data_IF_388377334260
#
_entry.id   IF_388377334260
#
_cell.length_a   1.000
_cell.length_b   1.000
_cell.length_c   1.000
_cell.angle_alpha   90.00
_cell.angle_beta   90.00
_cell.angle_gamma   90.00
#
_symmetry.space_group_name_H-M   'P 1'
#
loop_
_entity.id
_entity.type
_entity.pdbx_description
1 polymer ?
#
# COMPACT_ATOMS: atom_id res chain seq x y z
N UNK A 1 -38.22 8.33 27.73
CA UNK A 1 -38.42 7.15 26.23
C UNK A 1 -37.87 8.08 24.78
N UNK A 2 -38.44 8.92 24.66
CA UNK A 2 -37.57 9.91 23.32
C UNK A 2 -36.50 10.07 23.03
N UNK A 3 -35.86 11.02 24.28
CA UNK A 3 -34.61 11.54 24.20
C UNK A 3 -33.41 10.10 24.46
N UNK A 4 -33.94 8.79 24.72
CA UNK A 4 -32.80 7.83 25.14
C UNK A 4 -32.51 7.21 23.31
N UNK A 5 -33.73 7.51 22.86
CA UNK A 5 -33.43 6.88 21.11
C UNK A 5 -32.79 7.49 20.11
N UNK A 6 -33.23 9.23 20.71
CA UNK A 6 -32.62 10.15 20.00
C UNK A 6 -30.89 10.11 20.21
N UNK A 7 -30.44 9.61 21.15
CA UNK A 7 -29.02 9.49 21.73
C UNK A 7 -28.81 8.52 21.06
N UNK A 8 -29.18 7.36 21.14
CA UNK A 8 -28.72 5.87 20.86
C UNK A 8 -28.64 6.35 19.28
N UNK A 9 -29.67 6.32 18.60
CA UNK A 9 -29.60 6.86 16.73
C UNK A 9 -28.63 7.71 16.33
N UNK A 10 -27.94 9.17 17.56
CA UNK A 10 -26.66 9.73 17.22
C UNK A 10 -25.78 9.44 17.46
N UNK A 11 -25.57 8.26 18.04
CA UNK A 11 -24.29 7.26 18.91
C UNK A 11 -24.40 6.16 17.48
N UNK A 12 -25.33 5.46 16.89
CA UNK A 12 -25.28 4.70 16.17
C UNK A 12 -24.72 5.20 15.04
N UNK A 13 -25.46 6.53 14.59
CA UNK A 13 -24.84 7.30 13.35
C UNK A 13 -23.03 7.57 13.12
N UNK A 14 -22.53 8.23 14.74
CA UNK A 14 -21.18 8.11 14.99
C UNK A 14 -20.57 7.09 15.12
N UNK A 15 -21.13 5.86 15.18
CA UNK A 15 -20.39 4.46 14.88
C UNK A 15 -20.38 3.92 13.73
N UNK A 16 -21.25 4.29 12.88
CA UNK A 16 -21.14 4.11 11.56
C UNK A 16 -20.62 4.96 10.03
N UNK A 17 -20.23 5.90 10.94
CA UNK A 17 -18.88 6.87 10.40
C UNK A 17 -17.47 6.82 10.17
N UNK A 18 -17.28 5.71 11.14
CA UNK A 18 -15.76 5.47 10.52
C UNK A 18 -14.71 4.39 9.90
N UNK A 19 -15.38 3.63 8.91
CA UNK A 19 -14.86 2.59 8.28
C UNK A 19 -15.09 3.29 6.54
N UNK A 20 -14.11 3.94 6.16
CA UNK A 20 -13.90 3.50 4.52
C UNK A 20 -14.01 2.72 4.06
N UNK A 21 -14.72 2.64 3.27
CA UNK A 21 -15.27 1.59 2.42
C UNK A 21 -14.15 1.68 1.14
N UNK A 22 -13.57 1.63 1.00
CA UNK A 22 -12.55 1.00 -0.33
C UNK A 22 -13.40 0.32 -0.86
N UNK A 23 -13.57 0.53 -2.27
CA UNK A 23 -13.36 -0.46 -2.90
C UNK A 23 -12.58 -0.48 -3.97
N UNK A 24 -12.65 -2.67 -4.24
CA UNK A 24 -11.07 -3.07 -4.75
C UNK A 24 -12.00 -3.34 -6.34
N UNK A 25 -11.17 -2.43 -7.27
CA UNK A 25 -11.19 -2.09 -8.58
C UNK A 25 -10.60 -3.62 -9.43
N UNK A 26 -12.01 -4.44 -9.98
CA UNK A 26 -11.58 -5.56 -10.75
C UNK A 26 -11.82 -4.83 -12.23
N UNK A 27 -11.34 -5.82 -13.38
CA UNK A 27 -11.23 -5.89 -14.81
C UNK A 27 -10.99 -4.39 -15.23
N UNK A 28 -10.06 -3.70 -14.47
CA UNK A 28 -8.74 -2.71 -15.15
C UNK A 28 -8.21 -3.19 -15.98
N UNK A 29 -7.67 -2.10 -16.90
CA UNK A 29 -7.39 -1.78 -17.97
C UNK A 29 -5.80 -1.21 -17.86
N UNK A 30 -4.52 -1.70 -17.98
CA UNK A 30 -3.36 -1.14 -18.06
C UNK A 30 -3.11 -0.99 -19.16
N UNK A 31 -2.84 0.22 -19.66
CA UNK A 31 -2.37 0.49 -21.06
C UNK A 31 -0.58 1.09 -20.74
N UNK A 32 0.48 -0.13 -21.65
CA UNK A 32 1.80 0.42 -21.57
C UNK A 32 1.85 0.92 -22.75
N UNK A 33 1.12 1.18 -23.99
CA UNK A 33 1.62 1.29 -25.73
C UNK A 33 2.65 2.57 -25.58
N UNK A 34 2.19 3.62 -24.43
CA UNK A 34 2.97 5.26 -25.00
C UNK A 34 3.96 4.70 -24.62
N UNK A 35 4.46 3.53 -23.69
CA UNK A 35 5.53 3.01 -23.43
C UNK A 35 6.52 1.94 -24.20
N UNK A 36 5.77 1.88 -25.36
CA UNK A 36 6.27 0.49 -26.14
C UNK A 36 6.00 -0.75 -25.55
N UNK A 37 5.08 -0.88 -24.44
CA UNK A 37 4.33 -2.09 -24.40
C UNK A 37 2.77 -2.66 -25.11
N UNK A 38 2.77 -3.70 -24.42
CA UNK A 38 1.25 -3.86 -24.30
C UNK A 38 -0.10 -3.27 -23.44
N UNK A 39 -1.27 -3.80 -24.01
CA UNK A 39 -2.69 -2.91 -23.31
C UNK A 39 -3.25 -4.51 -22.80
N UNK A 40 -3.54 -4.33 -21.90
CA UNK A 40 -3.93 -5.17 -20.97
C UNK A 40 -5.36 -4.91 -19.91
N UNK A 41 -6.43 -5.67 -21.14
CA UNK A 41 -7.64 -5.63 -20.08
C UNK A 41 -7.81 -6.63 -19.05
N UNK A 42 -8.95 -6.20 -17.99
CA UNK A 42 -9.40 -7.51 -17.40
C UNK A 42 -8.20 -7.73 -16.37
N UNK A 43 -7.35 -6.81 -15.95
CA UNK A 43 -6.64 -6.86 -14.46
C UNK A 43 -7.47 -7.02 -13.73
N UNK A 44 -7.17 -7.84 -12.87
CA UNK A 44 -7.63 -7.95 -11.49
C UNK A 44 -6.88 -7.76 -10.07
N UNK A 45 -4.97 -8.52 -10.41
CA UNK A 45 -4.30 -7.81 -9.51
C UNK A 45 -2.82 -7.97 -10.11
N UNK A 46 -1.77 -7.40 -9.62
CA UNK A 46 -0.45 -7.47 -9.98
C UNK A 46 0.12 -8.61 -9.09
N UNK A 47 1.40 -9.02 -9.43
CA UNK A 47 1.90 -10.17 -8.47
C UNK A 47 3.47 -9.61 -8.51
N UNK A 48 3.86 -9.02 -7.02
CA UNK A 48 5.25 -8.68 -7.26
C UNK A 48 6.60 -9.60 -6.60
N UNK A 49 7.73 -9.53 -7.21
CA UNK A 49 8.67 -10.29 -6.15
C UNK A 49 9.92 -9.18 -6.70
N UNK A 50 10.53 -9.08 -5.65
CA UNK A 50 11.93 -8.03 -5.59
C UNK A 50 12.86 -8.61 -4.48
N UNK A 51 13.95 -7.63 -4.26
CA UNK A 51 14.75 -8.02 -3.34
C UNK A 51 14.83 -6.15 -2.95
N UNK A 52 15.56 -5.93 -1.14
CA UNK A 52 15.37 -4.49 -1.29
C UNK A 52 17.05 -4.45 0.07
N UNK A 53 17.43 -3.68 0.11
CA UNK A 53 17.89 -3.67 1.45
C UNK A 53 17.45 -2.60 2.69
N UNK A 54 17.08 -3.31 3.87
CA UNK A 54 16.94 -2.45 5.28
C UNK A 54 18.01 -2.16 6.01
N UNK A 55 18.09 -0.76 6.38
CA UNK A 55 18.78 -0.18 7.19
C UNK A 55 18.32 -0.01 8.99
N UNK A 56 18.52 -0.67 9.80
CA UNK A 56 18.01 -0.48 10.59
C UNK A 56 19.36 0.52 11.63
N UNK A 57 19.02 1.17 12.03
CA UNK A 57 19.47 1.90 13.14
C UNK A 57 18.71 1.48 14.86
N UNK A 58 19.79 1.45 15.58
CA UNK A 58 19.89 0.72 16.78
C UNK A 58 20.68 1.92 18.08
N UNK A 59 20.25 3.15 17.66
CA UNK A 59 20.41 4.41 19.05
C UNK A 59 22.04 4.05 19.21
N UNK A 60 22.13 4.89 20.37
CA UNK A 60 23.46 4.73 20.82
C UNK A 60 23.90 3.92 21.86
N UNK A 61 23.23 2.76 22.32
CA UNK A 61 22.83 1.57 22.59
C UNK A 61 23.46 0.25 22.32
N UNK A 62 23.26 0.43 20.62
CA UNK A 62 23.39 -0.95 20.06
C UNK A 62 22.23 -2.29 20.48
N UNK A 63 21.18 -1.73 20.94
CA UNK A 63 19.81 -2.77 20.74
C UNK A 63 18.64 -1.93 19.87
N UNK A 64 17.91 -3.38 19.38
CA UNK A 64 16.54 -2.83 18.76
C UNK A 64 15.85 -2.09 20.54
N UNK A 65 15.20 -1.34 19.87
CA UNK A 65 14.31 -0.47 21.00
C UNK A 65 13.36 0.33 20.19
N UNK A 66 11.64 0.89 20.94
CA UNK A 66 10.76 1.24 20.49
C UNK A 66 11.60 2.60 20.19
N UNK A 67 10.91 3.42 18.79
CA UNK A 67 11.79 4.61 17.93
C UNK A 67 12.64 4.34 17.51
N UNK A 68 13.46 3.16 17.37
CA UNK A 68 14.52 3.09 16.44
C UNK A 68 13.83 3.55 14.57
N UNK A 69 14.47 3.61 14.49
CA UNK A 69 14.50 4.06 13.04
C UNK A 69 15.06 3.26 11.67
N UNK A 70 14.17 3.15 10.85
CA UNK A 70 15.07 2.44 9.87
C UNK A 70 14.84 3.54 8.60
N UNK A 71 15.33 2.81 7.25
CA UNK A 71 15.30 3.18 5.86
C UNK A 71 15.46 1.81 5.12
N UNK A 72 14.79 1.52 4.32
CA UNK A 72 14.19 0.55 2.97
C UNK A 72 15.02 0.85 1.35
N UNK A 73 15.33 0.47 0.60
CA UNK A 73 15.04 0.69 -0.63
C UNK A 73 15.37 -0.25 -1.37
N UNK A 74 14.47 -0.44 -1.84
CA UNK A 74 13.95 -1.89 -2.93
C UNK A 74 13.61 -2.15 -4.45
N UNK A 75 13.71 -3.10 -4.82
CA UNK A 75 13.48 -3.18 -6.31
C UNK A 75 12.44 -4.50 -6.16
N UNK A 76 11.41 -4.04 -6.88
CA UNK A 76 10.29 -5.02 -6.87
C UNK A 76 10.55 -5.22 -8.68
N UNK A 77 11.11 -6.05 -8.67
CA UNK A 77 11.49 -6.24 -10.37
C UNK A 77 10.96 -6.92 -11.36
N UNK A 78 9.83 -8.00 -10.42
CA UNK A 78 9.88 -9.16 -11.20
C UNK A 78 7.78 -8.66 -10.97
N UNK A 79 7.22 -7.88 -12.38
CA UNK A 79 5.62 -7.77 -11.66
C UNK A 79 5.15 -8.66 -12.96
N UNK A 80 4.36 -9.44 -12.43
CA UNK A 80 2.95 -10.15 -13.06
C UNK A 80 2.14 -9.81 -12.91
N UNK A 81 1.31 -9.56 -14.56
CA UNK A 81 0.15 -9.14 -14.46
C UNK A 81 -0.55 -10.53 -14.45
N UNK A 82 -2.15 -10.50 -13.36
CA UNK A 82 -2.99 -11.37 -13.25
C UNK A 82 -4.37 -10.66 -13.73
N UNK A 83 -4.83 -11.61 -14.74
CA UNK A 83 -6.13 -11.15 -15.03
C UNK A 83 -7.45 -12.39 -14.32
N UNK A 84 -8.85 -11.70 -14.43
CA UNK A 84 -9.76 -12.27 -13.50
C UNK A 84 -10.24 -13.32 -13.65
N UNK A 85 -10.00 -14.36 -14.46
CA UNK A 85 -9.34 -15.57 -14.71
C UNK A 85 -8.03 -16.50 -14.16
N UNK A 86 -7.53 -15.49 -13.10
CA UNK A 86 -6.01 -16.06 -12.57
C UNK A 86 -4.87 -16.48 -13.47
N UNK A 87 -5.18 -15.81 -14.65
CA UNK A 87 -3.84 -16.20 -15.94
C UNK A 87 -2.95 -14.70 -15.75
N UNK A 88 -1.52 -15.14 -15.57
CA UNK A 88 -0.74 -14.13 -16.14
C UNK A 88 -0.86 -13.95 -17.20
N UNK A 89 -0.60 -12.35 -17.82
CA UNK A 89 -0.28 -11.82 -19.12
C UNK A 89 0.99 -11.88 -19.10
N UNK A 90 1.38 -12.14 -20.25
CA UNK A 90 3.31 -12.70 -21.28
C UNK A 90 3.18 -11.03 -21.68
N UNK A 91 4.01 -10.21 -21.61
CA UNK A 91 4.97 -9.17 -21.89
C UNK A 91 5.22 -8.32 -21.28
N UNK A 92 6.76 -7.56 -21.71
CA UNK A 92 7.10 -6.23 -21.00
C UNK A 92 7.90 -6.61 -19.66
N UNK A 93 8.72 -5.89 -19.33
CA UNK A 93 9.78 -5.84 -17.38
C UNK A 93 9.12 -4.27 -17.08
N UNK A 94 7.87 -4.47 -16.20
CA UNK A 94 7.74 -3.47 -15.61
C UNK A 94 7.91 -4.04 -14.08
N UNK A 95 8.45 -2.33 -13.00
CA UNK A 95 8.85 -2.68 -12.30
C UNK A 95 8.49 -1.31 -10.66
N UNK A 96 8.59 -1.56 -9.69
CA UNK A 96 8.72 -0.77 -8.45
C UNK A 96 9.80 -0.48 -7.83
N UNK A 97 10.67 0.75 -8.45
CA UNK A 97 11.14 1.24 -7.21
C UNK A 97 11.22 2.39 -6.03
N UNK A 98 11.37 1.69 -5.06
CA UNK A 98 11.37 2.23 -3.48
C UNK A 98 12.56 3.11 -3.34
N UNK A 99 12.38 4.47 -3.05
CA UNK A 99 13.90 5.30 -2.71
C UNK A 99 13.08 5.87 -1.46
N UNK A 100 14.04 5.89 -0.23
CA UNK A 100 14.21 6.47 1.18
C UNK A 100 12.62 6.33 1.30
N UNK A 101 11.88 4.61 1.66
CA UNK A 101 11.14 4.49 2.48
C UNK A 101 11.29 4.05 3.94
N UNK A 102 11.18 5.03 4.74
CA UNK A 102 12.03 5.43 6.20
C UNK A 102 10.73 5.11 7.34
N UNK A 103 11.00 5.02 8.65
CA UNK A 103 9.87 4.51 9.42
C UNK A 103 10.89 4.22 10.71
N UNK A 104 9.81 3.74 11.66
CA UNK A 104 10.39 3.73 13.09
C UNK A 104 9.42 1.93 13.56
N UNK A 105 10.39 1.14 14.41
CA UNK A 105 9.68 -0.20 14.94
C UNK A 105 9.32 0.20 16.20
N UNK A 106 8.27 -0.35 16.90
CA UNK A 106 7.54 -0.15 17.76
C UNK A 106 6.94 -1.30 18.24
N UNK A 107 6.55 -1.60 19.88
CA UNK A 107 5.77 -2.70 20.45
C UNK A 107 7.12 -4.11 20.24
N UNK A 108 8.65 -3.72 20.15
CA UNK A 108 9.50 -4.21 20.34
C UNK A 108 9.57 -5.32 21.67
N UNK A 109 9.21 -6.46 21.48
CA UNK A 109 8.92 -7.43 22.85
C UNK A 109 10.88 -8.30 22.86
N UNK A 110 11.49 -7.95 24.11
CA UNK A 110 12.85 -9.23 24.14
C UNK A 110 12.77 -10.43 23.66
N UNK A 111 13.59 -11.08 23.06
CA UNK A 111 13.56 -12.33 22.74
C UNK A 111 14.88 -13.17 23.21
N UNK A 112 14.81 -14.27 23.85
CA UNK A 112 15.98 -15.31 23.88
C UNK A 112 16.64 -15.75 22.72
N UNK A 113 17.84 -15.77 22.42
CA UNK A 113 18.37 -16.57 21.63
C UNK A 113 18.77 -15.55 20.00
N UNK A 114 17.90 -15.06 20.47
CA UNK A 114 18.51 -13.73 18.84
C UNK A 114 19.29 -13.04 18.45
N UNK A 115 19.97 -13.04 17.42
CA UNK A 115 21.19 -11.88 17.46
C UNK A 115 20.48 -10.70 17.98
N UNK A 116 19.49 -10.44 17.52
CA UNK A 116 18.98 -8.94 17.53
C UNK A 116 18.26 -9.03 19.15
N UNK A 117 18.34 -9.95 20.01
CA UNK A 117 17.56 -9.58 21.05
C UNK A 117 16.38 -9.62 21.25
N UNK A 118 15.31 -9.97 20.12
CA UNK A 118 14.31 -9.42 19.68
C UNK A 118 12.77 -10.60 19.58
N UNK A 119 12.31 -11.09 20.12
CA UNK A 119 11.10 -11.91 19.67
C UNK A 119 9.91 -11.76 18.29
N UNK A 120 9.63 -10.21 19.12
CA UNK A 120 8.38 -9.68 17.98
C UNK A 120 8.72 -8.46 17.87
N UNK A 121 8.56 -7.36 16.82
CA UNK A 121 7.94 -5.99 17.23
C UNK A 121 7.07 -5.30 15.75
N UNK A 122 6.97 -4.44 16.14
CA UNK A 122 6.18 -4.04 14.57
C UNK A 122 6.79 -2.45 13.88
N UNK A 123 6.21 -2.18 12.87
CA UNK A 123 7.30 -1.09 12.06
C UNK A 123 5.86 -0.49 11.28
N UNK A 124 6.44 0.81 11.73
CA UNK A 124 5.80 1.98 11.01
C UNK A 124 6.48 2.94 9.72
N UNK A 125 5.84 2.87 8.67
CA UNK A 125 6.50 3.57 7.75
C UNK A 125 5.89 4.80 8.26
N UNK A 126 6.80 6.12 8.09
CA UNK A 126 6.21 7.50 7.74
C UNK A 126 6.76 8.63 6.73
N UNK A 127 8.09 7.79 5.65
CA UNK A 127 8.44 8.57 4.63
C UNK A 127 8.65 7.80 3.50
N UNK A 128 8.44 8.40 2.01
CA UNK A 128 8.95 7.32 1.25
C UNK A 128 8.63 8.58 -0.04
N UNK A 129 9.03 7.23 -0.96
CA UNK A 129 8.30 7.29 -2.66
C UNK A 129 8.57 5.87 -3.20
N UNK A 130 7.38 5.74 -4.25
CA UNK A 130 7.42 4.62 -5.00
C UNK A 130 7.54 5.24 -6.46
N UNK A 131 7.87 4.59 -7.41
CA UNK A 131 8.20 5.09 -9.01
C UNK A 131 7.95 4.04 -10.05
N UNK A 132 6.72 3.74 -10.81
CA UNK A 132 6.53 2.66 -11.19
C UNK A 132 7.65 3.02 -12.83
N UNK A 133 8.40 2.14 -13.27
CA UNK A 133 9.15 2.00 -14.47
C UNK A 133 8.26 1.00 -15.01
N UNK A 134 8.85 1.43 -16.97
CA UNK A 134 8.59 0.08 -18.03
C UNK A 134 10.00 0.19 -18.63
N UNK A 135 10.61 -1.34 -18.32
CA UNK A 135 12.42 -1.32 -18.59
C UNK A 135 13.18 -2.53 -18.38
N UNK A 136 14.18 -2.19 -18.31
CA UNK A 136 15.13 -2.79 -17.36
C UNK A 136 15.68 -2.60 -15.95
N UNK A 137 15.09 -3.10 -14.83
CA UNK A 137 14.89 -2.95 -13.57
C UNK A 137 16.65 -2.64 -13.76
N UNK A 138 17.60 -3.11 -13.89
CA UNK A 138 19.08 -3.29 -13.06
C UNK A 138 19.66 -1.67 -14.16
N UNK A 139 18.25 -1.30 -15.26
CA UNK A 139 19.38 -0.09 -15.48
C UNK A 139 17.97 1.16 -15.72
N UNK A 140 17.89 1.65 -14.33
CA UNK A 140 16.70 2.89 -14.10
C UNK A 140 16.74 4.29 -14.99
N UNK A 141 17.91 4.67 -15.25
CA UNK A 141 18.73 5.41 -16.02
C UNK A 141 18.04 5.50 -17.45
N UNK A 142 17.81 4.34 -18.32
CA UNK A 142 17.38 3.37 -19.64
C UNK A 142 15.93 3.20 -19.72
N UNK A 143 15.39 3.34 -18.55
CA UNK A 143 14.02 2.78 -17.78
C UNK A 143 13.19 4.36 -18.31
N UNK A 144 11.86 3.89 -18.44
CA UNK A 144 10.71 4.70 -19.20
C UNK A 144 9.80 5.09 -17.53
N UNK A 145 10.01 6.40 -16.94
CA UNK A 145 9.09 6.42 -15.78
C UNK A 145 7.71 6.70 -15.59
N UNK A 146 7.12 5.95 -15.59
CA UNK A 146 5.37 5.53 -15.98
C UNK A 146 4.60 6.72 -14.90
N UNK A 147 5.06 6.41 -13.54
CA UNK A 147 4.02 7.31 -12.58
C UNK A 147 5.12 7.55 -11.38
N UNK A 148 4.90 8.57 -10.40
CA UNK A 148 5.16 8.93 -9.49
C UNK A 148 4.09 8.92 -8.37
N UNK A 149 4.49 7.84 -7.12
CA UNK A 149 3.45 7.62 -5.85
C UNK A 149 3.94 8.32 -5.00
N UNK A 150 3.32 9.17 -4.05
CA UNK A 150 2.79 8.89 -2.86
C UNK A 150 2.97 8.30 -1.59
N UNK A 151 3.66 8.16 -1.10
CA UNK A 151 3.23 7.30 0.48
C UNK A 151 2.06 7.44 1.40
N UNK A 152 0.99 7.04 1.66
CA UNK A 152 0.08 7.52 2.46
C UNK A 152 0.15 6.95 3.64
N UNK A 153 0.42 5.42 3.47
CA UNK A 153 0.38 4.54 5.16
C UNK A 153 1.26 3.43 4.91
N UNK A 154 1.52 2.58 6.12
CA UNK A 154 2.31 1.57 5.95
C UNK A 154 2.71 0.94 7.34
N UNK A 155 2.56 -0.11 7.52
CA UNK A 155 2.64 -0.74 8.53
C UNK A 155 2.82 -2.58 8.14
N UNK A 156 3.83 -2.88 9.33
CA UNK A 156 4.12 -4.25 9.58
C UNK A 156 3.94 -4.88 10.69
N UNK A 157 3.85 -6.09 10.68
CA UNK A 157 4.32 -7.01 11.81
C UNK A 157 5.67 -8.08 11.61
N UNK A 158 6.88 -7.61 12.60
CA UNK A 158 7.82 -9.25 12.60
C UNK A 158 7.69 -9.89 13.72
N UNK A 159 6.72 -10.88 14.20
CA UNK A 159 6.51 -11.39 15.03
C UNK A 159 6.78 -12.97 14.44
N UNK A 160 7.72 -14.20 15.95
CA UNK A 160 8.06 -15.14 15.75
C UNK A 160 6.78 -15.64 15.31
N UNK A 161 6.92 -16.88 14.28
CA UNK A 161 8.59 -17.50 14.11
C UNK A 161 9.36 -16.42 12.64
N UNK A 162 8.67 -15.18 12.65
CA UNK A 162 8.79 -14.33 11.39
C UNK A 162 10.45 -13.45 11.62
N UNK A 163 10.69 -14.20 13.29
CA UNK A 163 12.08 -13.33 13.82
C UNK A 163 13.04 -14.10 13.30
N UNK A 164 13.14 -15.28 13.04
CA UNK A 164 14.20 -16.09 13.68
C UNK A 164 14.26 -17.33 13.33
N UNK A 165 13.23 -18.25 12.84
CA UNK A 165 13.55 -19.42 12.15
C UNK A 165 12.90 -20.82 11.11
N UNK A 166 13.59 -21.26 10.45
CA UNK A 166 13.20 -21.34 9.33
C UNK A 166 12.23 -20.79 8.10
N UNK A 167 11.30 -19.58 8.43
CA UNK A 167 10.67 -18.81 7.22
C UNK A 167 10.69 -17.63 7.22
N UNK A 168 11.36 -16.76 8.58
CA UNK A 168 12.12 -15.04 8.28
C UNK A 168 10.94 -14.79 7.58
N UNK A 169 9.58 -14.56 8.24
CA UNK A 169 8.59 -13.79 6.62
C UNK A 169 7.40 -12.25 7.77
N UNK A 170 8.16 -11.31 7.31
CA UNK A 170 7.08 -10.18 8.36
C UNK A 170 6.20 -10.15 6.64
N UNK A 171 4.69 -9.44 7.47
CA UNK A 171 3.87 -9.03 6.39
C UNK A 171 3.99 -7.42 6.67
N UNK A 172 3.44 -6.76 5.56
CA UNK A 172 3.82 -5.59 5.31
C UNK A 172 2.62 -5.20 4.58
N UNK A 173 1.27 -4.34 4.51
CA UNK A 173 0.79 -3.60 3.99
C UNK A 173 1.22 -1.92 3.81
N UNK A 174 1.51 -1.55 2.61
CA UNK A 174 1.51 -0.16 2.43
C UNK A 174 0.71 0.49 1.16
N UNK A 175 0.09 1.81 1.49
CA UNK A 175 -0.46 2.13 0.49
C UNK A 175 0.08 3.90 0.17
N UNK A 176 -0.26 3.48 -1.61
CA UNK A 176 0.46 4.75 -2.16
C UNK A 176 -0.33 5.28 -2.97
N UNK A 177 -0.64 6.79 -2.93
CA UNK A 177 -1.72 7.87 -3.51
C UNK A 177 -0.94 7.93 -5.20
N UNK A 178 -1.78 8.04 -6.34
CA UNK A 178 -0.75 8.67 -7.42
C UNK A 178 -0.52 10.33 -7.31
N UNK A 179 0.56 10.59 -7.58
CA UNK A 179 0.98 11.81 -7.32
C UNK A 179 1.21 12.68 -8.49
N UNK A 180 1.51 11.81 -9.19
CA UNK A 180 1.90 12.43 -10.71
C UNK A 180 1.45 11.37 -11.99
N UNK A 181 0.68 11.73 -12.95
CA UNK A 181 1.40 10.97 -14.14
C UNK A 181 1.75 11.21 -14.64
N UNK A 182 3.26 11.11 -15.95
CA UNK A 182 3.75 11.53 -16.69
C UNK A 182 2.77 12.08 -17.58
N UNK A 183 3.31 12.97 -18.50
CA UNK A 183 2.26 13.64 -19.67
C UNK A 183 1.88 12.23 -20.64
N UNK A 184 0.98 11.49 -21.37
CA UNK A 184 1.01 10.90 -22.18
C UNK A 184 0.92 9.60 -21.94
N UNK A 185 0.27 8.68 -21.58
CA UNK A 185 -0.04 7.74 -21.06
C UNK A 185 -1.28 7.05 -19.88
N UNK A 186 -2.26 6.92 -20.44
CA UNK A 186 -3.20 6.40 -20.26
C UNK A 186 -3.28 5.58 -19.67
N UNK A 187 -2.60 4.94 -18.09
CA UNK A 187 -1.83 4.18 -17.40
C UNK A 187 -3.22 3.28 -17.26
N UNK A 188 -4.25 3.57 -16.64
CA UNK A 188 -5.44 3.01 -16.23
C UNK A 188 -6.52 3.34 -16.32
N UNK A 189 -7.28 2.05 -16.71
CA UNK A 189 -8.80 2.14 -17.29
C UNK A 189 -9.71 1.49 -17.01
N UNK A 190 -10.90 1.51 -16.96
CA UNK A 190 -12.25 0.93 -16.52
C UNK A 190 -13.46 0.91 -17.36
N UNK A 191 -13.97 -0.25 -17.59
CA UNK A 191 -14.94 -0.34 -18.64
C UNK A 191 -16.40 0.84 -17.90
N UNK A 192 -16.64 0.94 -16.71
CA UNK A 192 -17.29 1.63 -16.21
C UNK A 192 -17.23 3.54 -16.00
N UNK A 193 -15.97 3.80 -15.84
CA UNK A 193 -15.68 4.84 -15.83
C UNK A 193 -14.33 5.62 -16.69
N UNK A 194 -13.96 4.58 -17.64
CA UNK A 194 -13.03 5.14 -19.09
C UNK A 194 -11.74 4.86 -18.14
N UNK A 195 -11.18 6.55 -18.56
CA UNK A 195 -9.77 6.36 -17.99
C UNK A 195 -10.26 7.20 -16.57
N UNK A 196 -8.77 6.40 -16.06
CA UNK A 196 -8.93 6.51 -14.17
C UNK A 196 -8.80 8.34 -14.28
N UNK A 197 -7.65 8.67 -14.32
CA UNK A 197 -7.23 9.70 -14.70
C UNK A 197 -8.09 11.02 -15.04
N UNK A 198 -8.61 10.91 -16.06
CA UNK A 198 -10.28 12.25 -16.02
C UNK A 198 -10.87 11.82 -15.09
N UNK A 199 -11.73 10.39 -14.76
CA UNK A 199 -12.24 10.11 -13.74
C UNK A 199 -11.95 10.70 -12.61
N UNK A 200 -10.79 10.62 -12.08
CA UNK A 200 -10.24 11.25 -10.70
C UNK A 200 -10.57 13.01 -11.16
N UNK A 201 -10.14 13.32 -12.30
CA UNK A 201 -10.12 14.93 -12.67
C UNK A 201 -11.65 15.37 -12.45
N UNK A 202 -12.28 14.66 -13.17
CA UNK A 202 -14.37 15.12 -13.10
C UNK A 202 -14.62 14.70 -11.91
N UNK A 203 -14.24 13.84 -11.12
CA UNK A 203 -14.76 13.57 -9.66
C UNK A 203 -13.61 14.07 -8.67
N UNK A 204 -13.57 15.13 -8.33
CA UNK A 204 -12.02 15.07 -7.37
C UNK A 204 -12.57 14.44 -5.31
N UNK A 205 -13.41 13.98 -5.65
CA UNK A 205 -13.99 13.41 -4.07
C UNK A 205 -13.68 12.55 -3.78
N UNK A 206 -12.72 11.54 -5.35
CA UNK A 206 -12.25 10.16 -5.19
C UNK A 206 -11.05 10.08 -5.46
N UNK A 207 -10.37 9.29 -4.41
CA UNK A 207 -9.26 8.78 -4.89
C UNK A 207 -8.85 7.47 -4.92
N UNK A 208 -7.76 7.20 -6.03
CA UNK A 208 -7.04 6.04 -6.10
C UNK A 208 -5.72 6.11 -5.74
N UNK A 209 -5.89 4.34 -4.86
CA UNK A 209 -4.74 4.46 -4.43
C UNK A 209 -4.30 2.43 -5.23
N UNK A 210 -2.88 2.22 -5.06
CA UNK A 210 -2.20 1.43 -5.29
C UNK A 210 -2.06 0.64 -3.96
N UNK A 211 -2.47 -0.63 -3.25
CA UNK A 211 -2.55 -1.23 -2.24
C UNK A 211 -1.38 -2.07 -2.53
N UNK A 212 -0.21 -2.58 -1.30
CA UNK A 212 0.45 -3.11 -1.52
C UNK A 212 0.60 -4.29 -0.63
N UNK A 213 -0.15 -5.34 -0.45
CA UNK A 213 0.26 -6.48 0.63
C UNK A 213 1.57 -7.30 -0.19
N UNK A 214 2.53 -7.13 1.04
CA UNK A 214 4.04 -7.67 0.67
C UNK A 214 4.27 -8.37 2.06
N UNK A 215 5.03 -9.83 1.57
CA UNK A 215 5.54 -10.53 2.11
C UNK A 215 7.04 -10.32 1.98
N UNK A 216 7.66 -10.04 3.07
CA UNK A 216 9.09 -9.26 3.38
C UNK A 216 10.11 -10.72 4.11
N UNK A 217 10.87 -11.59 3.92
CA UNK A 217 11.89 -12.42 3.95
C UNK A 217 13.12 -11.40 4.41
N UNK A 218 13.50 -11.76 5.57
CA UNK A 218 14.73 -11.53 5.58
C UNK A 218 16.29 -12.11 5.06
N UNK A 219 17.20 -11.77 4.36
CA UNK A 219 18.21 -12.60 3.74
C UNK A 219 19.38 -12.75 4.61
N UNK A 220 19.61 -13.70 5.86
CA UNK A 220 20.54 -13.60 6.43
C UNK A 220 21.93 -13.89 6.47
N UNK A 221 21.85 -14.05 5.25
CA UNK A 221 23.79 -13.90 4.47
C UNK A 221 24.05 -12.88 4.36
N UNK A 222 23.24 -11.89 4.59
CA UNK A 222 23.49 -10.08 3.88
C UNK A 222 23.80 -9.56 5.25
N UNK A 223 23.51 -9.92 6.30
CA UNK A 223 23.52 -8.98 7.71
C UNK A 223 24.76 -8.25 7.98
N UNK A 224 24.88 -6.87 7.91
CA UNK A 224 26.50 -5.88 8.09
C UNK A 224 26.32 -5.40 9.70
N UNK A 225 26.68 -5.52 10.20
CA UNK A 225 26.91 -4.90 11.57
C UNK A 225 27.77 -3.61 11.25
N UNK A 226 27.11 -2.50 11.50
CA UNK A 226 28.33 -1.18 12.04
C UNK A 226 27.98 -0.60 13.36
N UNK A 227 28.55 0.33 13.62
CA UNK A 227 28.43 1.08 14.92
C UNK A 227 26.91 1.98 14.87
N UNK A 228 26.05 1.37 15.90
CA UNK A 228 25.09 1.67 16.45
C UNK A 228 23.88 1.69 14.88
N UNK A 229 24.29 0.73 13.95
CA UNK A 229 23.05 0.15 12.86
C UNK A 229 23.78 -1.32 12.46
N UNK A 230 22.31 -1.88 11.55
CA UNK A 230 22.95 -2.77 10.94
C UNK A 230 21.98 -2.79 9.44
N UNK A 231 22.33 -3.34 8.55
CA UNK A 231 21.62 -3.69 7.33
C UNK A 231 21.52 -5.53 7.16
N UNK A 232 20.39 -5.50 6.35
CA UNK A 232 20.37 -6.77 6.00
C UNK A 232 19.24 -7.02 4.70
N UNK A 233 19.84 -7.63 3.63
CA UNK A 233 18.72 -7.46 2.80
C UNK A 233 17.85 -8.50 2.83
N UNK A 234 16.68 -7.92 2.01
CA UNK A 234 15.49 -8.54 2.33
C UNK A 234 14.89 -9.42 0.76
N UNK A 235 13.77 -10.21 0.61
CA UNK A 235 13.49 -10.48 -0.63
C UNK A 235 11.69 -10.37 -0.29
N UNK A 236 11.67 -9.67 -1.55
CA UNK A 236 10.00 -9.34 -1.31
C UNK A 236 8.62 -9.65 -1.93
N UNK A 237 7.87 -9.97 -1.97
CA UNK A 237 7.05 -10.86 -2.43
C UNK A 237 5.37 -10.80 -2.17
N UNK A 238 4.67 -10.53 -2.99
CA UNK A 238 2.92 -10.09 -2.57
C UNK A 238 2.39 -9.71 -3.61
N UNK A 239 1.43 -9.02 -3.34
CA UNK A 239 0.28 -8.42 -4.57
C UNK A 239 -0.04 -7.05 -4.30
N UNK A 240 -0.23 -6.54 -5.55
CA UNK A 240 -0.46 -4.96 -6.01
C UNK A 240 -2.12 -5.19 -6.54
N UNK A 241 -3.12 -4.24 -5.54
CA UNK A 241 -4.70 -4.09 -5.86
C UNK A 241 -4.82 -2.60 -5.97
N UNK A 242 -5.78 -2.32 -7.39
CA UNK A 242 -6.15 -0.84 -7.36
C UNK A 242 -6.81 -0.88 -6.53
N UNK A 243 -7.52 0.28 -5.76
CA UNK A 243 -8.46 0.61 -4.72
C UNK A 243 -8.84 1.92 -5.34
N UNK A 244 -10.15 2.19 -5.09
CA UNK A 244 -10.76 3.66 -5.34
C UNK A 244 -11.82 3.91 -3.87
N UNK A 245 -11.25 4.99 -3.38
CA UNK A 245 -12.32 5.27 -2.09
C UNK A 245 -12.79 6.56 -1.94
N UNK A 246 -14.02 6.78 -2.20
CA UNK A 246 -14.83 8.25 -1.46
C UNK A 246 -14.46 8.86 -0.42
N UNK A 247 -14.08 10.38 -0.90
CA UNK A 247 -13.78 11.43 0.32
C UNK A 247 -14.58 10.95 1.64
N UNK A 248 -14.19 11.22 2.86
CA UNK A 248 -14.94 10.91 4.34
C UNK A 248 -15.93 12.19 4.00
N UNK A 249 -16.08 13.31 3.40
CA UNK A 249 -17.05 14.11 3.02
C UNK A 249 -18.41 13.61 2.35
N UNK A 250 -18.10 12.68 1.47
CA UNK A 250 -19.02 12.29 0.84
C UNK A 250 -19.99 11.64 1.76
N UNK A 251 -19.55 10.40 2.84
CA UNK A 251 -20.38 9.63 3.50
C UNK A 251 -21.02 10.51 4.75
N UNK A 252 -20.25 11.93 5.22
CA UNK A 252 -20.90 12.32 6.08
C UNK A 252 -22.57 13.58 5.59
N UNK A 253 -22.47 13.59 3.85
CA UNK A 253 -23.05 14.16 2.87
C UNK A 253 -24.95 12.79 3.08
N UNK A 254 -24.17 11.84 2.85
CA UNK A 254 -24.64 10.67 2.20
C UNK A 254 -25.88 10.70 3.90
N UNK A 255 -25.09 10.32 5.12
CA UNK A 255 -25.57 10.10 6.40
C UNK A 255 -26.24 11.21 6.65
N UNK A 256 -26.39 12.67 6.23
CA UNK A 256 -26.85 13.84 6.23
C UNK A 256 -28.18 13.86 5.95
N UNK A 257 -27.99 13.07 4.66
CA UNK A 257 -29.37 12.99 3.53
C UNK A 257 -30.02 11.92 3.41
N UNK A 258 -29.75 10.84 4.19
CA UNK A 258 -30.85 9.77 5.34
C UNK A 258 -31.52 10.71 6.04
N UNK A 259 -30.66 11.18 7.20
CA UNK A 259 -31.65 11.92 8.02
C UNK A 259 -31.78 13.11 8.09
N UNK A 260 -32.14 13.28 6.76
CA UNK A 260 -33.22 14.56 6.48
C UNK A 260 -34.20 13.52 5.82
N UNK A 261 -34.29 12.21 5.03
CA UNK A 261 -35.84 11.69 4.52
C UNK A 261 -35.80 11.31 5.57
N UNK A 262 -35.59 10.20 7.03
CA UNK A 262 -36.32 9.99 8.07
C UNK A 262 -36.60 11.19 8.63
N UNK A 263 -36.38 12.41 8.59
CA UNK A 263 -37.64 13.65 8.95
C UNK A 263 -38.30 13.92 7.74
N UNK A 264 -38.29 13.79 6.86
CA UNK A 264 -39.54 13.99 5.86
C UNK A 264 -40.37 12.91 6.19
N UNK A 265 -40.03 11.70 6.13
CA UNK A 265 -40.62 10.49 6.17
C UNK A 265 -41.75 10.68 7.87
N UNK A 266 -41.42 11.31 8.51
CA UNK A 266 -41.68 11.49 10.17
C UNK A 266 -42.86 12.87 10.16
N UNK A 267 -42.67 13.46 8.97
CA UNK A 267 -43.74 14.56 8.89
C UNK A 267 -44.76 14.62 7.81
N UNK A 268 -44.72 13.53 7.01
CA UNK A 268 -45.78 12.94 6.09
C UNK A 268 -46.53 11.83 6.57
N UNK A 269 -45.75 11.34 7.96
CA UNK A 269 -46.70 10.32 8.86
C UNK A 269 -47.56 10.95 9.49
N UNK A 270 -47.45 12.28 9.84
CA UNK A 270 -48.25 13.30 11.07
C UNK A 270 -49.31 13.84 9.65
#
# INVERSE_FOLDING_TARGET
MKKIFSLLAATLLVFALTVPASAYVQDWTLDLSGAGGSTYTGVELLTVVGEGTVTQNLGGDGILNDGDTFSLSSYLATIQIINNNGNPFVDGSFFFHSTDLGGYVYNVVPGIGNPLGVSSLNYMYTTGSMQLYYGDHNNIAGSQLLMDMSFEYGKGDGAQPDLGGNLFSGATDMIFEFAASNPGTNLFSHASFGDLEEFLAANPLYQAFLVFDLNNNLLLNTFVMGDGFFDVGISVGGNVSLMVTPEPSTFLIFGLGLLGLIAFRKRMAQ
#
